data_IF_299247577633
#
_entry.id   IF_299247577633
#
_cell.length_a   1.000
_cell.length_b   1.000
_cell.length_c   1.000
_cell.angle_alpha   90.00
_cell.angle_beta   90.00
_cell.angle_gamma   90.00
#
_symmetry.space_group_name_H-M   'P 1'
#
loop_
_entity.id
_entity.type
_entity.pdbx_description
1 polymer ?
#
# COMPACT_ATOMS: atom_id res chain seq x y z
N UNK A 1 64.00 -18.74 4.48
CA UNK A 1 63.40 -17.68 4.52
C UNK A 1 63.52 -17.21 3.63
N UNK A 2 62.17 -17.21 2.70
CA UNK A 2 61.16 -17.01 1.63
C UNK A 2 60.22 -15.84 2.36
N UNK A 3 60.83 -14.41 1.79
CA UNK A 3 60.17 -13.43 2.05
C UNK A 3 59.13 -13.29 1.17
N UNK A 4 57.36 -13.87 1.41
CA UNK A 4 56.45 -13.30 0.65
C UNK A 4 56.54 -11.49 0.47
N UNK A 5 56.47 -11.28 -0.76
CA UNK A 5 56.11 -9.63 -1.13
C UNK A 5 54.82 -9.85 -0.63
N UNK A 6 53.76 -8.51 -0.44
CA UNK A 6 52.43 -8.79 -1.26
C UNK A 6 52.65 -8.23 -2.53
N UNK A 7 51.30 -8.75 -2.99
CA UNK A 7 50.87 -8.33 -4.73
C UNK A 7 50.00 -6.98 -4.82
N UNK A 8 51.12 -6.32 -4.56
CA UNK A 8 50.91 -4.75 -5.06
C UNK A 8 49.90 -4.08 -6.26
N UNK A 9 49.60 -5.21 -7.42
CA UNK A 9 48.99 -4.67 -8.07
C UNK A 9 47.69 -5.31 -7.60
N UNK A 10 47.05 -6.03 -7.14
CA UNK A 10 46.10 -6.49 -6.38
C UNK A 10 45.57 -5.09 -5.60
N UNK A 11 46.38 -4.86 -4.57
CA UNK A 11 46.06 -4.00 -3.87
C UNK A 11 45.45 -2.39 -5.05
N UNK A 12 46.00 -1.96 -5.71
CA UNK A 12 45.75 -0.93 -6.79
C UNK A 12 44.53 -0.89 -7.56
N UNK A 13 44.12 -2.39 -7.59
CA UNK A 13 42.93 -2.56 -8.54
C UNK A 13 41.75 -2.32 -7.87
N UNK A 14 41.84 -2.79 -6.54
CA UNK A 14 40.68 -2.71 -5.43
C UNK A 14 40.25 -1.42 -4.92
N UNK A 15 41.33 -0.87 -5.29
CA UNK A 15 41.59 0.25 -4.56
C UNK A 15 40.73 1.26 -5.60
N UNK A 16 40.94 1.42 -6.72
CA UNK A 16 40.32 2.00 -8.25
C UNK A 16 39.41 1.46 -8.06
N UNK A 17 38.42 0.01 -7.94
CA UNK A 17 37.61 -0.38 -8.05
C UNK A 17 36.37 -0.03 -6.96
N UNK A 18 37.34 0.41 -5.61
CA UNK A 18 35.97 0.79 -4.62
C UNK A 18 35.77 2.22 -4.54
N UNK A 19 36.73 3.03 -5.18
CA UNK A 19 36.80 4.82 -5.27
C UNK A 19 35.77 4.64 -6.61
N UNK A 20 35.84 3.82 -7.41
CA UNK A 20 34.59 3.99 -8.70
C UNK A 20 33.26 3.39 -8.27
N UNK A 21 32.93 2.69 -7.53
CA UNK A 21 32.18 2.45 -6.71
C UNK A 21 31.63 3.60 -5.63
N UNK A 22 32.73 4.14 -4.32
CA UNK A 22 31.77 5.52 -4.14
C UNK A 22 31.60 6.65 -4.96
N UNK A 23 31.97 6.94 -6.02
CA UNK A 23 32.19 8.29 -6.75
C UNK A 23 30.65 7.35 -7.21
N UNK A 24 30.52 6.47 -7.45
CA UNK A 24 29.35 6.12 -8.12
C UNK A 24 27.86 6.46 -7.55
N UNK A 25 28.17 5.84 -6.40
CA UNK A 25 26.81 5.61 -4.76
C UNK A 25 26.44 7.21 -4.87
N UNK A 26 27.77 7.80 -4.93
CA UNK A 26 27.91 9.60 -4.86
C UNK A 26 26.51 10.18 -5.60
N UNK A 27 27.17 9.96 -6.73
CA UNK A 27 26.57 10.44 -7.94
C UNK A 27 25.00 10.00 -8.31
N UNK A 28 24.64 8.67 -7.91
CA UNK A 28 23.10 8.04 -7.94
C UNK A 28 22.30 8.71 -6.88
N UNK A 29 23.13 9.17 -5.27
CA UNK A 29 22.47 10.03 -4.47
C UNK A 29 21.91 11.32 -4.78
N UNK A 30 23.05 11.88 -5.05
CA UNK A 30 22.84 13.59 -6.03
C UNK A 30 21.58 13.27 -6.73
N UNK A 31 21.78 12.71 -7.82
CA UNK A 31 20.73 12.58 -8.64
C UNK A 31 19.10 12.10 -7.83
N UNK A 32 19.05 11.42 -7.46
CA UNK A 32 17.88 11.21 -6.40
C UNK A 32 17.49 11.79 -5.41
N UNK A 33 18.10 13.11 -5.20
CA UNK A 33 18.02 14.28 -4.49
C UNK A 33 17.21 15.27 -5.26
N UNK A 34 17.74 15.78 -6.02
CA UNK A 34 17.66 16.55 -7.45
C UNK A 34 16.21 16.03 -7.87
N UNK A 35 15.35 14.35 -8.45
CA UNK A 35 14.65 14.40 -8.99
C UNK A 35 13.49 14.29 -7.95
N UNK A 36 13.83 14.26 -6.31
CA UNK A 36 12.56 14.52 -5.13
C UNK A 36 12.36 15.62 -4.87
N UNK A 37 13.22 16.42 -5.51
CA UNK A 37 13.21 18.24 -5.88
C UNK A 37 12.43 18.70 -6.72
N UNK A 38 12.42 18.11 -7.90
CA UNK A 38 11.49 17.98 -8.99
C UNK A 38 10.59 17.78 -9.18
N UNK A 39 9.89 16.51 -8.25
CA UNK A 39 8.88 15.73 -8.38
C UNK A 39 7.82 16.63 -6.87
N UNK A 40 8.81 17.44 -5.86
CA UNK A 40 8.02 17.97 -4.52
C UNK A 40 7.62 19.64 -5.08
N UNK A 41 8.49 20.45 -6.10
CA UNK A 41 7.93 21.66 -6.48
C UNK A 41 7.17 21.60 -8.14
N UNK A 42 6.94 20.05 -8.43
CA UNK A 42 6.05 19.82 -9.25
C UNK A 42 4.23 21.04 -9.33
N UNK A 43 3.86 21.19 -10.30
CA UNK A 43 2.84 22.37 -10.32
C UNK A 43 1.49 20.84 -10.16
N UNK A 44 1.65 19.92 -10.38
CA UNK A 44 0.73 18.58 -10.17
C UNK A 44 1.14 17.83 -8.57
N UNK A 45 2.20 17.92 -8.09
CA UNK A 45 2.63 17.57 -6.48
C UNK A 45 0.86 17.55 -5.92
N UNK A 46 0.79 18.71 -5.32
CA UNK A 46 -0.38 18.40 -4.65
C UNK A 46 -1.46 17.96 -4.86
N UNK A 47 -1.79 17.72 -6.27
CA UNK A 47 -3.37 17.00 -6.63
C UNK A 47 -2.91 15.53 -6.38
N UNK A 48 -1.26 15.23 -7.14
CA UNK A 48 -1.13 13.85 -6.83
C UNK A 48 -0.88 13.10 -5.34
N UNK A 49 -0.30 14.38 -4.54
CA UNK A 49 -1.03 13.44 -3.16
C UNK A 49 -2.12 13.59 -2.79
N UNK A 50 -3.12 14.61 -2.97
CA UNK A 50 -4.31 14.36 -2.83
C UNK A 50 -5.21 13.18 -2.93
N UNK A 51 -5.25 12.83 -4.40
CA UNK A 51 -5.33 11.34 -5.08
C UNK A 51 -5.06 10.26 -4.27
N UNK A 52 -3.80 10.15 -3.91
CA UNK A 52 -3.21 9.10 -2.91
C UNK A 52 -3.66 8.90 -1.47
N UNK A 53 -3.86 9.88 -1.07
CA UNK A 53 -4.75 10.02 0.44
C UNK A 53 -5.92 9.58 -0.13
N UNK A 54 -6.93 9.60 -1.22
CA UNK A 54 -7.88 9.53 -1.28
C UNK A 54 -7.97 8.04 -1.79
N UNK A 55 -7.08 7.67 -2.45
CA UNK A 55 -7.27 6.14 -2.36
C UNK A 55 -7.09 4.82 -1.03
N UNK A 56 -5.91 5.84 -0.16
CA UNK A 56 -5.73 5.01 0.55
C UNK A 56 -6.96 5.19 2.04
N UNK A 57 -7.53 6.39 1.66
CA UNK A 57 -8.81 6.43 2.66
C UNK A 57 -9.70 5.20 2.32
N UNK A 58 -10.01 5.00 0.91
CA UNK A 58 -11.24 4.46 0.98
C UNK A 58 -10.73 2.63 0.97
N UNK A 59 -8.91 2.51 0.76
CA UNK A 59 -8.42 1.29 1.27
C UNK A 59 -8.29 0.99 2.42
N UNK A 60 -8.87 1.55 3.53
CA UNK A 60 -8.97 1.92 5.18
C UNK A 60 -7.43 0.99 5.52
N UNK A 61 -6.22 1.53 4.44
CA UNK A 61 -5.37 1.55 4.76
C UNK A 61 -4.83 2.38 5.56
N UNK A 62 -5.18 3.62 5.96
CA UNK A 62 -4.43 4.80 6.55
C UNK A 62 -4.70 4.12 8.09
N UNK A 63 -5.73 3.23 8.33
CA UNK A 63 -5.54 2.55 9.87
C UNK A 63 -4.84 1.46 10.17
N UNK A 64 -4.39 1.12 8.70
CA UNK A 64 -3.22 0.08 8.66
C UNK A 64 -1.85 1.18 8.90
N UNK A 65 -1.56 1.35 9.80
CA UNK A 65 0.02 2.03 9.80
C UNK A 65 0.78 1.08 10.76
N UNK A 66 1.66 0.09 10.49
CA UNK A 66 2.82 0.66 10.46
C UNK A 66 3.54 -0.73 10.34
N UNK A 67 3.59 -1.52 9.25
CA UNK A 67 4.36 -2.46 8.70
C UNK A 67 4.76 -2.30 7.20
N UNK A 68 4.31 -1.85 6.53
CA UNK A 68 5.02 -2.01 5.14
C UNK A 68 6.29 -0.99 5.18
N UNK A 69 7.68 -1.68 5.79
CA UNK A 69 8.75 -1.62 5.49
C UNK A 69 8.79 -1.85 3.88
N UNK A 70 8.75 -0.85 3.37
CA UNK A 70 8.84 -0.91 1.76
C UNK A 70 10.74 -1.84 1.76
N UNK A 71 11.26 -2.39 1.53
CA UNK A 71 12.90 -2.69 1.86
C UNK A 71 13.25 -1.74 0.72
N UNK A 72 14.01 -1.03 1.13
CA UNK A 72 14.66 0.23 0.51
C UNK A 72 15.83 -0.55 -0.26
N UNK A 73 15.63 -2.02 0.02
CA UNK A 73 16.96 -3.07 -0.70
C UNK A 73 16.15 -3.07 -2.22
N UNK A 74 15.09 -3.14 -2.72
CA UNK A 74 14.23 -3.74 -3.65
C UNK A 74 14.25 -2.43 -4.53
N UNK A 75 14.42 -1.27 -4.29
CA UNK A 75 14.21 -0.03 -4.95
C UNK A 75 15.49 0.37 -5.56
N UNK A 76 16.72 -0.39 -5.06
CA UNK A 76 18.42 -0.23 -6.02
C UNK A 76 18.03 -0.64 -7.39
N UNK A 77 17.40 -0.94 -8.05
CA UNK A 77 17.53 -0.76 -9.52
C UNK A 77 18.19 0.30 -9.93
N UNK A 78 19.27 0.63 -10.34
CA UNK A 78 20.56 1.34 -10.67
C UNK A 78 19.92 1.85 -12.40
N UNK A 79 18.80 2.64 -12.05
CA UNK A 79 18.22 3.22 -13.08
C UNK A 79 18.49 5.04 -12.88
N UNK A 80 19.70 5.32 -13.98
CA UNK A 80 19.33 6.69 -14.09
C UNK A 80 18.65 8.20 -14.01
N UNK A 81 17.86 8.04 -12.73
CA UNK A 81 16.70 8.32 -12.11
C UNK A 81 16.88 10.34 -12.44
N UNK A 82 18.23 10.61 -12.79
CA UNK A 82 18.81 11.58 -12.62
C UNK A 82 17.88 12.88 -14.14
N UNK A 83 17.97 11.97 -15.22
CA UNK A 83 18.10 12.13 -16.17
C UNK A 83 16.49 12.25 -17.25
N UNK A 84 15.72 12.72 -15.85
CA UNK A 84 14.42 12.40 -16.81
C UNK A 84 14.18 14.00 -17.55
N UNK A 85 13.89 14.09 -18.47
CA UNK A 85 13.40 15.32 -19.15
C UNK A 85 12.22 15.87 -18.46
N UNK A 86 11.76 17.24 -18.64
CA UNK A 86 10.57 17.64 -17.82
C UNK A 86 9.26 17.48 -18.49
N UNK A 87 9.37 16.88 -19.69
CA UNK A 87 8.32 16.19 -20.21
C UNK A 87 7.80 14.86 -19.93
N UNK A 88 9.34 14.16 -19.61
CA UNK A 88 8.80 12.44 -19.13
C UNK A 88 7.94 12.96 -17.56
N UNK A 89 8.68 13.98 -16.49
CA UNK A 89 8.06 14.10 -15.21
C UNK A 89 6.67 14.29 -15.53
N UNK A 90 6.25 15.73 -16.20
CA UNK A 90 5.39 16.19 -16.49
C UNK A 90 3.82 14.50 -16.52
N UNK A 91 4.38 13.95 -17.72
CA UNK A 91 3.26 12.67 -18.11
C UNK A 91 3.37 11.61 -17.22
N UNK A 92 4.56 11.90 -16.42
CA UNK A 92 4.22 10.65 -14.91
C UNK A 92 3.65 10.96 -14.11
N UNK A 93 3.73 11.65 -13.93
CA UNK A 93 2.77 12.90 -12.99
C UNK A 93 1.17 12.73 -13.15
N UNK A 94 0.84 13.41 -14.66
CA UNK A 94 -0.67 12.64 -15.06
C UNK A 94 -1.34 11.59 -14.80
N UNK A 95 -0.11 10.73 -15.83
CA UNK A 95 -0.23 9.37 -15.62
C UNK A 95 -0.93 9.01 -14.42
N UNK A 96 0.37 9.15 -13.33
CA UNK A 96 0.30 8.46 -11.67
C UNK A 96 -1.00 9.13 -11.06
N UNK A 97 -1.59 10.29 -11.37
CA UNK A 97 -2.90 11.01 -10.64
C UNK A 97 -3.95 9.77 -11.62
N UNK A 98 -4.18 10.20 -12.72
CA UNK A 98 -5.31 9.53 -13.37
C UNK A 98 -5.02 7.58 -12.87
N UNK A 99 -4.19 7.13 -13.13
CA UNK A 99 -3.79 5.70 -12.36
C UNK A 99 -4.71 5.65 -10.82
N UNK A 100 -4.58 6.23 -10.15
CA UNK A 100 -4.78 6.69 -8.57
C UNK A 100 -6.31 6.97 -8.82
N UNK A 101 -7.08 7.84 -9.89
CA UNK A 101 -8.10 8.30 -9.86
C UNK A 101 -9.14 6.84 -9.98
N UNK A 102 -8.22 6.42 -11.03
CA UNK A 102 -9.16 4.99 -11.45
C UNK A 102 -9.03 3.64 -10.22
N UNK A 103 -8.41 3.53 -9.63
CA UNK A 103 -8.01 2.54 -8.86
C UNK A 103 -8.61 2.98 -7.40
N UNK A 104 -9.26 4.68 -6.95
CA UNK A 104 -10.30 5.11 -6.15
C UNK A 104 -11.39 4.52 -6.79
N UNK A 105 -11.82 4.60 -7.50
CA UNK A 105 -13.23 3.97 -8.45
C UNK A 105 -13.75 2.88 -8.26
N UNK A 106 -12.52 2.09 -8.65
CA UNK A 106 -12.74 0.37 -8.81
C UNK A 106 -12.78 -0.01 -7.37
N UNK A 107 -12.14 0.49 -6.38
CA UNK A 107 -12.00 0.43 -4.85
C UNK A 107 -13.61 0.38 -3.79
N UNK A 108 -14.21 1.26 -4.19
CA UNK A 108 -15.42 2.32 -3.37
C UNK A 108 -16.76 1.19 -3.86
N UNK A 109 -16.68 1.01 -5.45
CA UNK A 109 -17.94 0.28 -5.93
C UNK A 109 -18.24 -1.35 -4.96
N UNK A 110 -17.13 -1.84 -5.00
CA UNK A 110 -16.81 -3.23 -4.28
C UNK A 110 -17.07 -3.71 -2.42
N UNK A 111 -16.71 -2.28 -2.21
CA UNK A 111 -16.74 -1.63 -0.57
C UNK A 111 -18.21 -1.13 -0.39
N UNK A 112 -19.11 -0.09 -0.80
CA UNK A 112 -20.09 -0.04 -0.99
C UNK A 112 -21.26 -0.95 -1.20
N UNK A 113 -20.84 -1.92 -2.54
CA UNK A 113 -21.36 -3.48 -2.19
C UNK A 113 -21.36 -4.07 -0.79
N UNK A 114 -20.67 -4.42 -0.66
CA UNK A 114 -20.06 -5.12 0.51
C UNK A 114 -21.29 -4.58 2.21
N UNK A 115 -21.03 -3.59 2.25
CA UNK A 115 -21.67 -2.57 3.34
C UNK A 115 -23.09 -2.49 2.67
N UNK A 116 -23.91 -2.29 2.14
CA UNK A 116 -25.06 -2.52 1.99
C UNK A 116 -25.48 -4.06 2.17
N UNK A 117 -24.37 -4.94 1.74
CA UNK A 117 -24.43 -6.70 1.87
C UNK A 117 -24.96 -6.66 3.49
N UNK A 118 -23.76 -6.47 4.05
CA UNK A 118 -23.69 -6.70 5.65
C UNK A 118 -24.39 -5.83 6.47
N UNK A 119 -25.58 -4.39 5.74
CA UNK A 119 -26.26 -3.75 6.94
C UNK A 119 -27.53 -4.45 6.49
N UNK A 120 -28.04 -4.88 5.34
CA UNK A 120 -28.93 -5.55 4.25
C UNK A 120 -29.18 -6.61 5.78
N UNK A 121 -28.22 -7.59 6.08
CA UNK A 121 -27.82 -8.92 7.11
C UNK A 121 -28.19 -8.76 8.74
N UNK A 122 -27.47 -7.80 9.18
CA UNK A 122 -27.91 -6.90 10.32
C UNK A 122 -29.30 -6.45 10.62
N UNK A 123 -30.17 -6.16 9.41
CA UNK A 123 -31.43 -5.58 9.77
C UNK A 123 -32.39 -6.68 9.86
N UNK A 124 -32.02 -7.82 8.58
CA UNK A 124 -33.17 -9.11 9.34
C UNK A 124 -32.60 -9.98 10.26
N UNK A 125 -31.51 -10.05 11.25
CA UNK A 125 -31.20 -10.04 12.23
C UNK A 125 -32.11 -9.64 13.07
N UNK A 126 -31.69 -8.42 12.86
CA UNK A 126 -32.64 -7.37 14.28
C UNK A 126 -34.12 -7.87 14.12
N UNK A 127 -34.53 -8.04 12.81
CA UNK A 127 -36.42 -8.19 12.65
C UNK A 127 -36.08 -9.55 13.41
N UNK A 128 -35.63 -10.66 13.21
CA UNK A 128 -35.65 -12.13 13.84
C UNK A 128 -36.16 -12.03 15.16
N UNK A 129 -34.83 -11.18 16.04
CA UNK A 129 -34.66 -11.08 17.58
C UNK A 129 -35.52 -10.43 17.92
N UNK A 130 -36.20 -9.27 17.15
CA UNK A 130 -37.16 -8.54 17.78
C UNK A 130 -38.64 -9.35 18.00
N UNK A 131 -39.24 -10.35 16.73
CA UNK A 131 -39.56 -11.15 16.66
C UNK A 131 -39.98 -12.02 18.00
N UNK A 132 -39.51 -12.35 18.85
CA UNK A 132 -39.29 -13.63 19.72
C UNK A 132 -40.20 -12.69 20.89
N UNK A 133 -41.59 -13.07 20.76
CA UNK A 133 -41.97 -12.75 22.33
C UNK A 133 -41.44 -13.08 23.76
N UNK A 134 -40.83 -12.82 24.47
CA UNK A 134 -40.80 -13.93 26.00
C UNK A 134 -42.06 -14.89 26.09
N UNK A 135 -41.83 -15.83 26.54
CA UNK A 135 -43.02 -16.47 26.93
C UNK A 135 -43.17 -15.96 28.04
N UNK A 136 -44.26 -15.21 27.65
CA UNK A 136 -45.33 -14.80 29.09
C UNK A 136 -45.96 -15.87 29.65
N UNK A 137 -45.01 -16.28 30.51
CA UNK A 137 -45.79 -17.38 31.90
C UNK A 137 -46.87 -17.43 32.17
N UNK A 138 -47.96 -18.28 31.53
CA UNK A 138 -49.19 -18.10 31.69
C UNK A 138 -49.96 -19.23 31.60
N UNK A 139 -50.42 -20.36 32.37
CA UNK A 139 -51.52 -21.16 32.51
C UNK A 139 -51.64 -22.70 31.56
N UNK A 140 -51.15 -23.90 31.93
CA UNK A 140 -51.81 -24.88 32.31
C UNK A 140 -52.75 -24.84 30.81
N UNK A 141 -52.72 -26.26 30.22
CA UNK A 141 -53.91 -27.09 29.81
C UNK A 141 -53.20 -28.26 29.62
N UNK A 142 -53.09 -29.06 30.01
CA UNK A 142 -52.97 -31.07 30.26
C UNK A 142 -53.24 -31.80 28.61
N UNK A 143 -52.19 -32.15 27.61
CA UNK A 143 -52.42 -33.02 26.58
C UNK A 143 -52.21 -34.19 26.91
N UNK A 144 -53.04 -35.35 27.22
CA UNK A 144 -52.71 -36.40 27.50
C UNK A 144 -52.39 -37.12 26.23
N UNK A 145 -51.10 -38.07 26.74
CA UNK A 145 -50.64 -38.72 25.42
C UNK A 145 -51.69 -39.91 25.27
N UNK A 146 -51.81 -40.11 23.62
CA UNK A 146 -52.65 -41.66 23.32
C UNK A 146 -51.40 -42.13 22.49
N UNK A 147 -51.32 -42.97 23.60
CA UNK A 147 -50.29 -44.58 22.97
C UNK A 147 -50.59 -45.48 21.66
N UNK A 148 -50.63 -45.67 20.84
CA UNK A 148 -51.02 -46.16 19.95
C UNK A 148 -50.39 -47.60 19.59
N UNK A 149 -51.07 -48.34 20.00
CA UNK A 149 -50.12 -50.26 19.74
C UNK A 149 -50.29 -50.31 18.58
#
# INVERSE_FOLDING_TARGET
>A
MESHTPDTNNTIEIQAYNQHQEEQDDDDQENNEILKRRISNHPLYGLLVEAHLDCLKVGEISNIERELKIDEMQAREKQNLGMFSQSELDLFMEAYCLALGKLKEAMVEPQQKSMAFINNMHSQLRELTKATPEPSAASSSDCKFIRRN
#
